data_IF_774042990610
#
_entry.id   IF_774042990610
#
_cell.length_a   1.000
_cell.length_b   1.000
_cell.length_c   1.000
_cell.angle_alpha   90.00
_cell.angle_beta   90.00
_cell.angle_gamma   90.00
#
_symmetry.space_group_name_H-M   'P 1'
#
loop_
_entity.id
_entity.type
_entity.pdbx_description
1 polymer ?
#
# COMPACT_ATOMS: atom_id res chain seq x y z
N UNK A 1 -2.51 12.69 -1.34
CA UNK A 1 -4.29 12.33 -0.96
C UNK A 1 -5.37 12.22 -2.17
N UNK A 2 -5.73 10.87 -2.21
CA UNK A 2 -6.83 10.41 -3.19
C UNK A 2 -8.18 10.62 -2.61
N UNK A 3 -8.85 11.77 -2.91
CA UNK A 3 -10.27 12.40 -2.67
C UNK A 3 -10.93 11.77 -3.08
N UNK A 4 -11.98 11.06 -2.35
CA UNK A 4 -13.26 10.32 -1.67
C UNK A 4 -14.31 10.45 -2.76
N UNK A 5 -14.40 11.74 -3.84
CA UNK A 5 -15.12 11.37 -4.86
C UNK A 5 -14.96 10.86 -5.99
N UNK A 6 -16.29 10.45 -6.54
CA UNK A 6 -16.15 9.03 -7.44
C UNK A 6 -15.69 9.44 -9.16
N UNK A 7 -15.78 10.90 -9.27
CA UNK A 7 -15.53 11.43 -10.48
C UNK A 7 -13.57 11.97 -10.10
N UNK A 8 -13.42 11.85 -9.19
CA UNK A 8 -11.48 11.75 -9.17
C UNK A 8 -11.09 9.90 -9.22
N UNK A 9 -11.50 9.31 -8.52
CA UNK A 9 -11.74 7.64 -8.56
C UNK A 9 -11.08 7.39 -10.35
N UNK A 10 -12.37 7.86 -10.98
CA UNK A 10 -12.00 8.03 -12.39
C UNK A 10 -11.24 8.31 -12.94
N UNK A 11 -10.63 9.64 -12.93
CA UNK A 11 -9.76 10.60 -13.29
C UNK A 11 -8.39 9.58 -12.59
N UNK A 12 -8.52 9.23 -11.35
CA UNK A 12 -6.87 9.00 -10.70
C UNK A 12 -6.50 7.72 -11.46
N UNK A 13 -7.49 6.97 -11.89
CA UNK A 13 -7.31 5.33 -12.55
C UNK A 13 -6.87 5.82 -13.83
N UNK A 14 -7.50 6.61 -14.49
CA UNK A 14 -6.72 7.01 -16.02
C UNK A 14 -5.39 7.27 -15.96
N UNK A 15 -5.15 8.44 -15.25
CA UNK A 15 -3.79 8.68 -14.64
C UNK A 15 -2.66 7.74 -14.22
N UNK A 16 -3.24 6.55 -13.43
CA UNK A 16 -2.60 5.37 -13.11
C UNK A 16 -2.29 4.65 -14.46
N UNK A 17 -3.14 4.46 -14.97
CA UNK A 17 -3.29 3.31 -16.51
C UNK A 17 -2.56 4.37 -17.43
N UNK A 18 -2.72 5.55 -17.73
CA UNK A 18 -1.26 6.09 -18.62
C UNK A 18 0.20 5.95 -18.10
N UNK A 19 0.44 6.21 -16.61
CA UNK A 19 1.67 6.12 -16.43
C UNK A 19 1.84 4.65 -16.03
N UNK A 20 1.03 3.77 -16.30
CA UNK A 20 2.13 2.37 -16.58
C UNK A 20 2.17 2.17 -17.71
N UNK A 21 1.07 3.03 -19.44
CA UNK A 21 1.41 2.62 -20.26
C UNK A 21 2.46 3.30 -20.82
N UNK A 22 3.30 4.65 -20.28
CA UNK A 22 5.05 4.79 -20.35
C UNK A 22 5.54 3.91 -19.73
N UNK A 23 5.43 3.08 -19.22
CA UNK A 23 6.55 1.88 -18.83
C UNK A 23 6.61 2.59 -17.25
N UNK A 24 6.32 3.67 -16.56
CA UNK A 24 6.69 3.72 -15.15
C UNK A 24 6.58 2.13 -13.80
N UNK A 25 6.81 2.32 -13.06
CA UNK A 25 7.25 2.10 -11.97
C UNK A 25 5.89 2.54 -10.61
N UNK A 26 4.95 1.53 -10.86
CA UNK A 26 4.03 2.80 -9.82
C UNK A 26 4.42 1.91 -8.43
N UNK A 27 4.16 2.71 -6.85
CA UNK A 27 4.01 2.46 -5.39
C UNK A 27 2.48 2.65 -5.36
N UNK A 28 1.63 1.78 -5.02
CA UNK A 28 0.84 2.33 -4.11
C UNK A 28 0.26 1.68 -2.93
N UNK A 29 -0.49 2.36 -1.96
CA UNK A 29 -1.13 1.75 -0.66
C UNK A 29 -2.19 1.41 -0.66
N UNK A 30 -3.12 -0.03 -0.99
CA UNK A 30 -4.18 -0.30 -1.51
C UNK A 30 -5.02 -0.44 -0.31
N UNK A 31 -4.80 -0.34 1.56
CA UNK A 31 -5.12 0.51 2.46
C UNK A 31 -6.34 1.69 2.17
N UNK A 32 -5.43 2.92 1.82
CA UNK A 32 -6.07 4.25 0.97
C UNK A 32 -6.42 5.00 2.49
N UNK A 33 -5.78 4.12 3.31
CA UNK A 33 -5.70 5.23 4.97
C UNK A 33 -4.48 4.97 5.41
N UNK A 34 -4.16 6.11 6.49
CA UNK A 34 -3.02 5.40 7.59
C UNK A 34 -3.44 4.16 8.60
N UNK A 35 -3.15 3.56 9.58
CA UNK A 35 -3.32 2.83 10.65
C UNK A 35 -2.14 2.92 12.04
N UNK A 36 -1.96 1.72 12.78
CA UNK A 36 -1.40 1.64 14.04
C UNK A 36 -0.21 0.88 13.33
N UNK A 37 0.00 0.37 12.30
CA UNK A 37 1.08 -0.46 11.50
C UNK A 37 1.26 -1.30 11.77
N UNK A 38 0.53 -2.05 13.17
CA UNK A 38 0.31 -3.42 13.72
C UNK A 38 -0.24 -4.80 12.47
N UNK A 39 -1.58 -4.39 11.78
CA UNK A 39 -1.91 -4.88 11.35
C UNK A 39 -2.22 -4.20 9.71
N UNK A 40 -2.35 -5.10 8.33
CA UNK A 40 -3.04 -4.77 7.08
C UNK A 40 -4.08 -4.35 7.34
N UNK A 41 -4.56 -3.28 6.77
CA UNK A 41 -6.13 -2.83 6.87
C UNK A 41 -6.84 -3.51 5.50
N UNK A 42 -8.07 -3.68 5.29
CA UNK A 42 -8.36 -4.29 4.31
C UNK A 42 -8.28 -3.53 2.94
N UNK A 43 -8.01 -3.91 2.13
CA UNK A 43 -7.48 -3.62 0.67
C UNK A 43 -9.04 -2.83 -0.14
N UNK A 44 -8.77 -1.74 -0.96
CA UNK A 44 -9.54 -1.33 -1.92
C UNK A 44 -9.14 -2.10 -3.06
N UNK A 45 -10.40 -2.84 -3.51
CA UNK A 45 -10.35 -3.56 -4.74
C UNK A 45 -10.61 -2.55 -5.68
N UNK A 46 -11.02 -1.81 -5.64
CA UNK A 46 -11.13 -0.49 -7.08
C UNK A 46 -9.98 -0.01 -8.01
N UNK A 47 -8.84 0.10 -6.75
CA UNK A 47 -7.29 0.80 -6.98
C UNK A 47 -6.79 -0.50 -7.89
N UNK A 48 -7.43 -2.08 -7.84
CA UNK A 48 -6.79 -2.84 -8.66
C UNK A 48 -7.14 -2.92 -10.02
N UNK A 49 -8.08 -2.19 -10.12
CA UNK A 49 -9.46 -1.85 -11.59
C UNK A 49 -8.62 -1.78 -12.65
N UNK A 50 -7.65 -0.52 -12.72
CA UNK A 50 -6.76 0.23 -13.51
C UNK A 50 -5.88 -1.00 -13.79
N UNK A 51 -4.92 -1.77 -12.87
CA UNK A 51 -3.90 -2.57 -13.19
C UNK A 51 -4.90 -3.95 -14.28
N UNK A 52 -5.75 -4.55 -14.37
CA UNK A 52 -6.38 -5.24 -14.59
C UNK A 52 -6.66 -4.73 -16.27
N UNK A 53 -7.07 -3.20 -16.59
CA UNK A 53 -7.47 -2.71 -17.60
C UNK A 53 -5.88 -2.35 -18.10
N UNK A 54 -5.26 -1.68 -17.60
CA UNK A 54 -3.99 -1.86 -18.21
C UNK A 54 -3.18 -2.89 -19.01
N UNK A 55 -3.22 -4.22 -17.96
CA UNK A 55 -2.74 -5.73 -18.60
C UNK A 55 -3.57 -6.01 -19.74
N UNK A 56 -5.28 -5.80 -20.03
CA UNK A 56 -5.65 -5.76 -21.35
C UNK A 56 -4.79 -5.70 -22.59
N UNK A 57 -4.43 -4.43 -22.68
CA UNK A 57 -3.33 -3.45 -23.21
C UNK A 57 -1.73 -4.22 -23.18
N UNK A 58 -1.26 -4.14 -22.47
CA UNK A 58 0.04 -4.50 -22.00
C UNK A 58 0.47 -5.66 -22.02
N UNK A 59 -0.61 -6.79 -21.56
CA UNK A 59 -0.26 -8.44 -21.62
C UNK A 59 0.77 -8.69 -21.05
N UNK A 60 1.59 -8.05 -20.35
CA UNK A 60 2.22 -8.65 -19.29
C UNK A 60 2.89 -7.75 -18.04
N UNK A 61 1.83 -7.05 -17.65
CA UNK A 61 1.57 -6.41 -16.16
C UNK A 61 2.11 -7.35 -14.95
N UNK A 62 2.61 -7.02 -14.08
CA UNK A 62 3.21 -7.76 -13.08
C UNK A 62 2.97 -6.44 -11.81
N UNK A 63 2.64 -7.09 -10.88
CA UNK A 63 2.16 -6.64 -9.58
C UNK A 63 3.12 -7.57 -8.90
N UNK A 64 3.66 -6.37 -7.27
CA UNK A 64 4.29 -7.34 -6.29
C UNK A 64 4.20 -6.96 -4.99
N UNK A 65 3.47 -7.76 -3.71
CA UNK A 65 3.44 -7.30 -2.63
C UNK A 65 5.16 -6.70 -2.13
N UNK A 66 4.59 -5.83 -1.37
CA UNK A 66 6.04 -5.79 -0.30
C UNK A 66 5.10 -5.53 1.10
N UNK A 67 5.52 -6.39 2.10
CA UNK A 67 5.37 -6.19 3.42
C UNK A 67 6.15 -4.70 4.22
N UNK A 68 5.92 -3.94 5.31
CA UNK A 68 6.64 -2.91 5.84
C UNK A 68 6.58 -3.39 7.15
N UNK A 69 6.75 -3.86 7.83
CA UNK A 69 7.31 -4.11 9.18
C UNK A 69 8.05 -3.16 9.89
N UNK A 70 7.62 -2.22 11.05
CA UNK A 70 8.28 -1.71 11.97
C UNK A 70 8.39 -1.74 13.55
N UNK A 71 9.38 -1.50 13.93
CA UNK A 71 9.91 -2.31 14.91
C UNK A 71 9.95 -0.54 15.39
N UNK A 72 9.41 -0.62 16.91
CA UNK A 72 9.41 0.61 17.67
C UNK A 72 11.05 0.64 18.27
N UNK A 73 11.83 2.24 18.49
CA UNK A 73 13.01 2.36 19.33
C UNK A 73 12.78 2.03 20.67
N UNK A 74 13.72 1.81 21.40
CA UNK A 74 14.06 0.33 22.70
C UNK A 74 13.06 1.37 23.81
N UNK A 75 11.89 1.02 24.48
CA UNK A 75 11.22 1.19 25.27
C UNK A 75 10.20 2.19 25.16
N UNK A 76 9.77 2.32 23.44
CA UNK A 76 9.01 2.86 23.22
C UNK A 76 7.49 1.97 22.44
N UNK A 77 6.20 2.49 22.45
CA UNK A 77 5.06 1.62 22.32
C UNK A 77 5.45 0.95 20.95
N UNK A 78 4.94 -0.12 20.86
CA UNK A 78 5.07 -0.69 19.20
C UNK A 78 4.41 -0.05 18.35
N UNK A 79 3.62 0.83 18.15
CA UNK A 79 2.80 1.98 17.43
C UNK A 79 3.46 2.99 17.19
N UNK A 80 4.80 2.91 17.85
CA UNK A 80 5.39 4.73 17.91
C UNK A 80 5.49 5.48 16.28
N UNK A 81 5.41 4.45 15.51
CA UNK A 81 5.57 5.02 13.81
C UNK A 81 4.01 4.82 13.24
N UNK A 82 3.31 4.78 13.79
CA UNK A 82 1.49 4.41 13.52
C UNK A 82 1.43 5.76 13.33
N UNK A 83 0.57 6.22 12.76
CA UNK A 83 -0.48 7.54 12.39
C UNK A 83 -1.62 7.29 12.08
N UNK A 84 -2.62 7.10 13.13
CA UNK A 84 -4.15 7.04 12.98
C UNK A 84 -4.75 8.06 13.87
N UNK A 85 -6.27 7.87 13.40
CA UNK A 85 -7.34 8.62 14.34
C UNK A 85 -7.63 10.09 14.32
N UNK A 86 -7.09 10.49 15.51
CA UNK A 86 -7.40 11.90 15.34
C UNK A 86 -5.72 12.70 15.66
N UNK A 87 -4.58 12.09 15.53
CA UNK A 87 -3.11 12.31 15.81
C UNK A 87 -2.76 13.46 14.84
N UNK A 88 -2.25 14.51 15.59
CA UNK A 88 -1.56 15.68 14.90
C UNK A 88 -0.39 15.19 13.78
N UNK A 89 -0.43 15.30 12.82
CA UNK A 89 0.65 14.88 11.65
C UNK A 89 1.85 16.10 12.10
N UNK A 90 1.41 16.95 11.98
CA UNK A 90 2.61 17.74 12.93
C UNK A 90 3.67 17.16 13.83
N UNK A 91 2.74 16.93 15.14
CA UNK A 91 3.21 16.49 16.81
C UNK A 91 3.99 15.36 15.94
N UNK A 92 2.79 14.18 15.83
CA UNK A 92 3.70 12.91 15.35
C UNK A 92 4.92 13.02 14.51
N UNK A 93 5.32 13.59 13.56
CA UNK A 93 6.28 14.02 12.60
C UNK A 93 7.16 14.07 13.29
N UNK A 94 7.48 15.36 14.87
CA UNK A 94 7.96 15.90 15.34
C UNK A 94 8.33 14.92 16.49
N UNK A 95 7.74 14.28 16.73
CA UNK A 95 7.80 12.91 17.55
C UNK A 95 9.39 11.96 17.41
N UNK A 96 8.87 11.22 15.91
CA UNK A 96 9.50 10.79 15.47
C UNK A 96 10.95 11.27 14.97
N UNK A 97 11.02 12.92 14.64
CA UNK A 97 12.19 13.71 13.94
C UNK A 97 13.18 13.52 15.05
N UNK A 98 12.78 13.74 16.54
CA UNK A 98 13.05 14.11 17.64
C UNK A 98 13.81 12.91 18.41
N UNK A 99 13.45 11.56 18.31
CA UNK A 99 13.68 10.03 18.64
C UNK A 99 15.33 10.77 18.46
N UNK A 100 16.08 10.14 19.33
CA UNK A 100 17.35 9.61 19.05
C UNK A 100 17.72 8.12 19.19
N UNK A 101 16.97 7.32 19.59
CA UNK A 101 17.57 5.77 19.94
C UNK A 101 17.36 5.02 18.17
N UNK A 102 16.37 5.72 17.42
CA UNK A 102 15.72 5.36 16.50
C UNK A 102 15.46 3.44 16.26
N UNK A 103 14.44 3.57 15.65
CA UNK A 103 13.77 1.79 15.54
C UNK A 103 14.38 1.44 14.35
N UNK A 104 13.50 0.39 13.72
CA UNK A 104 13.86 -0.36 12.80
C UNK A 104 12.68 -0.25 11.47
N UNK A 105 12.79 -0.80 10.46
CA UNK A 105 11.92 -0.93 9.41
C UNK A 105 12.23 -2.09 8.61
N UNK A 106 11.83 -2.96 8.39
CA UNK A 106 11.97 -3.95 7.62
C UNK A 106 10.96 -4.22 6.37
N UNK A 107 11.47 -4.40 5.06
CA UNK A 107 10.54 -4.38 3.64
C UNK A 107 11.04 -5.70 3.23
N UNK A 108 9.83 -6.77 2.92
CA UNK A 108 9.79 -8.10 2.79
C UNK A 108 8.98 -8.02 1.27
N UNK A 109 10.09 -8.02 0.36
CA UNK A 109 9.04 -8.47 -1.14
C UNK A 109 8.72 -9.91 -1.44
N UNK A 110 7.27 -9.68 -1.75
CA UNK A 110 7.27 -11.06 -2.40
C UNK A 110 7.22 -11.31 -3.55
N UNK A 111 7.08 -12.16 -4.10
CA UNK A 111 7.09 -12.81 -5.66
C UNK A 111 6.87 -11.96 -6.58
N UNK A 112 7.03 -11.50 -7.56
CA UNK A 112 6.24 -10.75 -8.29
C UNK A 112 5.29 -11.79 -9.03
N UNK A 113 3.91 -11.27 -9.37
CA UNK A 113 2.93 -11.87 -9.95
C UNK A 113 2.22 -11.35 -11.30
N UNK A 114 1.99 -12.05 -12.47
CA UNK A 114 1.47 -11.44 -13.45
C UNK A 114 0.19 -11.05 -13.26
N UNK A 115 -0.64 -9.88 -13.63
CA UNK A 115 -1.70 -9.56 -13.19
C UNK A 115 -2.68 -10.58 -13.82
N UNK A 116 -2.80 -10.83 -15.15
CA UNK A 116 -3.22 -12.29 -15.75
C UNK A 116 -3.66 -13.84 -14.80
N UNK A 117 -2.95 -13.54 -14.09
CA UNK A 117 -2.77 -14.97 -13.08
C UNK A 117 -4.35 -14.99 -12.22
N UNK A 118 -4.74 -13.86 -12.01
CA UNK A 118 -5.65 -13.20 -10.85
C UNK A 118 -7.36 -13.23 -12.05
N UNK A 119 -8.34 -13.83 -10.88
CA UNK A 119 -9.64 -13.66 -11.59
C UNK A 119 -10.19 -12.47 -11.40
N UNK A 120 -9.60 -11.45 -11.38
CA UNK A 120 -10.37 -10.35 -11.01
C UNK A 120 -9.87 -9.61 -10.09
N UNK A 121 -10.45 -8.13 -9.73
CA UNK A 121 -10.04 -6.92 -8.57
C UNK A 121 -9.73 -7.60 -7.49
N UNK A 122 -11.08 -8.96 -7.22
CA UNK A 122 -11.14 -8.68 -5.77
C UNK A 122 -10.17 -9.87 -5.11
N UNK A 123 -9.97 -10.81 -6.24
CA UNK A 123 -9.50 -12.12 -6.19
C UNK A 123 -7.72 -11.44 -5.98
N UNK A 124 -7.69 -10.46 -6.71
CA UNK A 124 -5.89 -10.15 -6.47
C UNK A 124 -5.71 -9.29 -5.51
N UNK A 125 -7.07 -8.22 -5.07
CA UNK A 125 -7.05 -7.38 -3.57
C UNK A 125 -6.53 -8.56 -2.35
N UNK A 126 -7.21 -9.61 -2.72
CA UNK A 126 -7.44 -9.94 -1.14
C UNK A 126 -6.24 -11.11 -0.86
N UNK A 127 -6.09 -11.60 -2.86
CA UNK A 127 -4.69 -12.46 -2.28
C UNK A 127 -3.50 -12.02 -1.94
N UNK A 128 -3.54 -10.43 -2.20
CA UNK A 128 -1.90 -9.41 -2.20
C UNK A 128 -2.55 -9.36 -0.94
N UNK A 129 -3.58 -9.12 -0.04
CA UNK A 129 -3.81 -8.42 1.30
C UNK A 129 -3.09 -9.60 2.34
N UNK A 130 -3.60 -10.86 2.00
CA UNK A 130 -3.34 -12.47 2.62
C UNK A 130 -1.72 -12.81 2.49
N UNK A 131 -1.16 -12.24 1.62
CA UNK A 131 -0.04 -12.53 1.25
C UNK A 131 0.96 -11.17 2.18
N UNK A 132 0.81 -10.35 2.03
CA UNK A 132 1.20 -9.12 3.04
C UNK A 132 1.03 -9.03 4.48
N UNK A 133 0.13 -9.50 4.65
CA UNK A 133 -0.81 -9.84 6.12
C UNK A 133 0.28 -10.78 7.07
N UNK A 134 0.62 -11.90 6.02
CA UNK A 134 1.36 -13.39 6.70
C UNK A 134 2.84 -12.89 7.27
N UNK A 135 3.19 -12.18 6.80
CA UNK A 135 4.99 -12.17 7.77
C UNK A 135 4.15 -10.99 8.78
N UNK A 136 3.35 -10.04 9.23
CA UNK A 136 2.89 -9.01 9.98
C UNK A 136 2.26 -9.99 11.51
N UNK A 137 2.46 -11.30 11.58
CA UNK A 137 1.94 -11.98 12.20
C UNK A 137 3.12 -12.71 12.90
#
# INVERSE_FOLDING_TARGET
FINRDKTQIIANNQSFEDRLFLGERLLFFPEGTSSDGLQVLPFKSTLFQALIEADKKLRNLYVQGVTIRYSAPEGEDKRFYGWWGDISFKDHLFRILSDKKGGKIDLFFHSPRKVSEFMGRKDMSRSLEQEIASILV
#
